data_IF_212458851838
#
_entry.id   IF_212458851838
#
_cell.length_a   1.000
_cell.length_b   1.000
_cell.length_c   1.000
_cell.angle_alpha   90.00
_cell.angle_beta   90.00
_cell.angle_gamma   90.00
#
_symmetry.space_group_name_H-M   'P 1'
#
loop_
_entity.id
_entity.type
_entity.pdbx_description
1 polymer ?
#
# COMPACT_ATOMS: atom_id res chain seq x y z
N UNK A 1 -22.43 -0.26 -4.18
CA UNK A 1 -21.19 -1.32 -3.91
C UNK A 1 -21.12 -2.76 -4.73
N UNK A 2 -22.70 -3.08 -4.34
CA UNK A 2 -22.17 -4.46 -5.10
C UNK A 2 -22.14 -4.70 -6.57
N UNK A 3 -21.72 -3.44 -7.30
CA UNK A 3 -21.94 -3.74 -8.82
C UNK A 3 -19.94 -3.02 -9.13
N UNK A 4 -19.68 -2.49 -8.09
CA UNK A 4 -18.27 -2.38 -8.34
C UNK A 4 -17.34 -3.73 -7.46
N UNK A 5 -17.85 -4.23 -6.79
CA UNK A 5 -17.29 -5.62 -6.43
C UNK A 5 -17.51 -6.78 -7.76
N UNK A 6 -18.72 -6.60 -7.74
CA UNK A 6 -18.67 -7.46 -9.65
C UNK A 6 -17.75 -7.26 -10.37
N UNK A 7 -17.65 -5.76 -11.19
CA UNK A 7 -16.42 -5.35 -11.61
C UNK A 7 -15.36 -5.32 -11.13
N UNK A 8 -14.56 -5.68 -9.85
CA UNK A 8 -13.66 -5.92 -9.61
C UNK A 8 -13.61 -7.44 -9.45
N UNK A 9 -14.35 -8.18 -9.30
CA UNK A 9 -14.04 -9.66 -9.37
C UNK A 9 -13.87 -9.86 -11.07
N UNK A 10 -14.97 -9.55 -11.74
CA UNK A 10 -14.10 -9.86 -13.51
C UNK A 10 -13.41 -9.20 -13.86
N UNK A 11 -12.07 -8.54 -12.81
CA UNK A 11 -11.21 -7.71 -13.57
C UNK A 11 -10.34 -8.63 -12.76
N UNK A 12 -10.20 -9.01 -12.00
CA UNK A 12 -9.23 -10.05 -11.22
C UNK A 12 -9.30 -11.37 -12.01
N UNK A 13 -10.69 -12.07 -12.49
CA UNK A 13 -10.61 -13.01 -13.54
C UNK A 13 -10.06 -12.45 -14.43
N UNK A 14 -9.77 -11.62 -15.58
CA UNK A 14 -9.46 -11.15 -16.68
C UNK A 14 -7.58 -10.39 -16.21
N UNK A 15 -7.30 -10.47 -15.21
CA UNK A 15 -5.71 -10.07 -14.64
C UNK A 15 -5.16 -11.67 -14.33
N UNK A 16 -5.61 -12.72 -13.81
CA UNK A 16 -5.56 -13.77 -13.64
C UNK A 16 -5.07 -14.55 -14.98
N UNK A 17 -5.98 -14.46 -15.99
CA UNK A 17 -6.18 -14.71 -17.93
C UNK A 17 -4.66 -14.15 -18.03
N UNK A 18 -4.65 -12.70 -18.19
CA UNK A 18 -3.21 -11.90 -18.34
C UNK A 18 -1.92 -12.73 -18.27
N UNK A 19 -1.88 -12.31 -16.49
CA UNK A 19 -0.78 -13.32 -16.18
C UNK A 19 -0.60 -14.28 -16.34
N UNK A 20 -1.44 -15.46 -16.33
CA UNK A 20 -1.16 -17.15 -16.92
C UNK A 20 -0.67 -17.16 -18.34
N UNK A 21 -1.13 -15.79 -18.99
CA UNK A 21 -0.13 -16.14 -20.91
C UNK A 21 0.77 -15.29 -20.77
N UNK A 22 0.71 -14.31 -19.88
CA UNK A 22 2.69 -14.10 -20.17
C UNK A 22 3.51 -14.88 -19.39
N UNK A 23 3.39 -16.00 -18.08
CA UNK A 23 4.17 -16.53 -17.95
C UNK A 23 4.19 -17.71 -19.08
N UNK A 24 3.85 -18.08 -19.96
CA UNK A 24 3.97 -18.80 -20.76
C UNK A 24 4.60 -18.22 -22.10
N UNK A 25 5.00 -17.13 -22.42
CA UNK A 25 5.49 -16.21 -23.03
C UNK A 25 6.94 -16.22 -22.95
N UNK A 26 7.96 -15.70 -24.06
CA UNK A 26 9.10 -15.43 -24.66
C UNK A 26 9.52 -14.93 -23.20
N UNK A 27 9.02 -14.01 -22.29
CA UNK A 27 9.39 -13.55 -21.00
C UNK A 27 10.59 -14.55 -19.98
N UNK A 28 9.63 -15.36 -19.88
CA UNK A 28 10.09 -16.18 -18.79
C UNK A 28 10.65 -17.50 -19.38
N UNK A 29 10.87 -17.80 -20.77
CA UNK A 29 11.76 -18.66 -21.27
C UNK A 29 13.30 -18.42 -21.06
N UNK A 30 13.62 -17.31 -20.38
CA UNK A 30 14.96 -17.44 -20.47
C UNK A 30 16.04 -17.66 -19.69
N UNK A 31 16.77 -18.22 -20.15
CA UNK A 31 17.25 -19.53 -19.15
C UNK A 31 18.02 -19.05 -17.30
N UNK A 32 18.45 -19.36 -16.31
CA UNK A 32 19.20 -19.03 -15.07
C UNK A 32 19.90 -17.89 -15.11
N UNK A 33 21.05 -18.41 -15.84
CA UNK A 33 22.69 -18.06 -15.41
C UNK A 33 22.49 -16.50 -16.00
N UNK A 34 21.74 -16.53 -17.12
CA UNK A 34 21.69 -14.80 -17.32
C UNK A 34 20.68 -13.77 -16.62
N UNK A 35 20.42 -14.51 -15.47
CA UNK A 35 18.88 -13.92 -14.91
C UNK A 35 19.75 -12.72 -14.45
N UNK A 36 20.23 -12.45 -13.58
CA UNK A 36 20.28 -11.68 -12.93
C UNK A 36 20.28 -10.07 -13.50
N UNK A 37 21.08 -9.92 -14.67
CA UNK A 37 20.99 -8.23 -15.38
C UNK A 37 19.72 -8.45 -15.99
N UNK A 38 18.86 -9.47 -16.50
CA UNK A 38 17.76 -9.69 -17.21
C UNK A 38 16.82 -9.20 -16.17
N UNK A 39 16.59 -10.38 -15.13
CA UNK A 39 15.59 -9.59 -14.31
C UNK A 39 15.57 -8.11 -13.49
N UNK A 40 16.69 -7.85 -13.69
CA UNK A 40 16.67 -6.50 -12.98
C UNK A 40 16.47 -5.25 -14.30
N UNK A 41 16.56 -5.39 -16.01
CA UNK A 41 15.91 -5.09 -16.80
C UNK A 41 14.89 -5.02 -16.70
N UNK A 42 13.97 -6.06 -16.61
CA UNK A 42 12.98 -6.48 -16.05
C UNK A 42 12.18 -5.88 -15.35
N UNK A 43 12.44 -5.70 -14.00
CA UNK A 43 12.43 -4.69 -12.97
C UNK A 43 12.47 -3.27 -13.20
N UNK A 44 13.36 -3.05 -13.87
CA UNK A 44 13.43 -1.48 -14.67
C UNK A 44 12.57 -1.48 -15.96
N UNK A 45 12.30 -1.89 -16.42
CA UNK A 45 10.90 -2.16 -17.37
C UNK A 45 9.86 -2.20 -16.45
N UNK A 46 9.69 -2.46 -15.81
CA UNK A 46 8.12 -2.66 -14.76
C UNK A 46 8.04 -1.25 -14.06
N UNK A 47 8.93 -0.45 -14.03
CA UNK A 47 8.67 0.95 -13.49
C UNK A 47 8.57 1.91 -14.23
N UNK A 48 9.15 1.63 -15.48
CA UNK A 48 8.55 2.77 -16.52
C UNK A 48 7.15 3.12 -16.68
N UNK A 49 5.74 1.89 -16.40
CA UNK A 49 4.47 2.41 -16.12
C UNK A 49 4.09 3.49 -15.19
N UNK A 50 5.06 3.06 -14.26
CA UNK A 50 4.93 4.28 -12.64
C UNK A 50 5.23 5.56 -13.32
N UNK A 51 6.42 5.56 -14.05
CA UNK A 51 7.45 7.13 -14.25
C UNK A 51 6.45 7.52 -15.32
N UNK A 52 5.89 7.38 -16.01
CA UNK A 52 5.10 7.78 -17.31
C UNK A 52 3.57 7.56 -16.24
N UNK A 53 3.22 7.24 -15.82
CA UNK A 53 1.55 7.41 -14.91
C UNK A 53 1.64 8.50 -14.06
N UNK A 54 2.80 8.63 -13.11
CA UNK A 54 2.59 9.80 -11.83
C UNK A 54 1.93 11.08 -12.42
N UNK A 55 3.03 11.87 -13.44
CA UNK A 55 2.51 12.81 -14.26
C UNK A 55 1.70 13.30 -15.60
N UNK A 56 1.48 11.95 -16.16
CA UNK A 56 0.40 12.45 -17.42
C UNK A 56 -0.31 11.66 -16.54
N UNK A 57 -1.12 10.58 -15.90
CA UNK A 57 -2.28 9.86 -15.81
C UNK A 57 -3.38 10.71 -14.69
N UNK A 58 -2.16 10.28 -13.44
CA UNK A 58 -3.55 11.41 -12.28
C UNK A 58 -3.80 12.62 -13.20
N UNK A 59 -3.34 13.78 -13.23
CA UNK A 59 -4.39 14.80 -14.06
C UNK A 59 -4.85 14.40 -14.92
N UNK A 60 -4.17 13.93 -16.07
CA UNK A 60 -5.63 13.13 -17.08
C UNK A 60 -6.85 12.62 -16.56
N UNK A 61 -6.77 11.54 -15.61
CA UNK A 61 -7.88 11.02 -15.18
C UNK A 61 -8.86 11.91 -14.09
N UNK A 62 -8.41 12.54 -13.40
CA UNK A 62 -9.26 14.15 -12.92
C UNK A 62 -9.64 15.04 -14.12
N UNK A 63 -9.33 15.01 -15.66
CA UNK A 63 -9.81 15.73 -16.00
C UNK A 63 -11.01 14.95 -16.87
N UNK A 64 -10.87 13.49 -17.01
CA UNK A 64 -11.68 13.10 -17.94
C UNK A 64 -13.57 13.27 -17.75
N UNK A 65 -13.32 13.99 -18.86
CA UNK A 65 -15.76 14.44 -19.33
C UNK A 65 -15.99 12.64 -18.28
N UNK A 66 -17.24 12.69 -17.45
CA UNK A 66 -17.48 11.76 -17.57
C UNK A 66 -17.25 10.95 -15.92
N UNK A 67 -16.38 11.32 -15.72
CA UNK A 67 -15.76 10.89 -13.97
C UNK A 67 -15.66 9.73 -14.12
N UNK A 68 -15.27 9.11 -13.06
CA UNK A 68 -14.42 8.30 -12.81
C UNK A 68 -14.77 6.67 -13.63
N UNK A 69 -15.96 6.65 -12.79
CA UNK A 69 -16.64 5.47 -13.82
C UNK A 69 -16.68 5.17 -15.33
N UNK A 70 -16.64 6.05 -15.95
CA UNK A 70 -16.32 6.52 -17.20
C UNK A 70 -14.79 5.94 -17.92
N UNK A 71 -13.91 6.48 -16.83
CA UNK A 71 -12.52 6.06 -16.98
C UNK A 71 -12.64 4.54 -16.56
N UNK A 72 -12.94 4.27 -15.83
CA UNK A 72 -13.10 2.53 -15.56
C UNK A 72 -13.31 2.22 -16.82
N UNK A 73 -14.55 2.55 -17.16
CA UNK A 73 -15.46 1.76 -18.32
C UNK A 73 -13.67 1.77 -19.79
N UNK A 74 -13.76 2.61 -20.29
CA UNK A 74 -12.50 2.69 -21.03
C UNK A 74 -11.18 2.19 -21.05
N UNK A 75 -10.79 1.87 -19.98
CA UNK A 75 -9.55 0.94 -19.37
C UNK A 75 -9.84 -0.11 -19.81
N UNK A 76 -11.51 -0.67 -19.43
CA UNK A 76 -11.41 -2.03 -20.01
C UNK A 76 -11.24 -1.81 -21.13
N UNK A 77 -12.64 -1.73 -21.47
CA UNK A 77 -12.74 -1.53 -23.43
C UNK A 77 -10.88 -1.26 -24.02
N UNK A 78 -10.29 -0.58 -23.89
CA UNK A 78 -8.37 -0.47 -24.54
C UNK A 78 -7.74 -1.43 -23.96
N UNK A 79 -8.13 -2.63 -22.96
CA UNK A 79 -7.52 -3.18 -22.45
C UNK A 79 -7.67 -4.60 -23.18
N UNK A 80 -9.27 -4.56 -23.44
CA UNK A 80 -10.05 -6.21 -24.23
C UNK A 80 -9.10 -5.74 -25.44
N UNK A 81 -8.96 -4.76 -26.01
CA UNK A 81 -8.74 -4.72 -27.38
C UNK A 81 -6.74 -4.77 -27.57
N UNK A 82 -5.99 -4.18 -26.51
CA UNK A 82 -4.72 -4.75 -26.50
C UNK A 82 -4.38 -6.30 -26.13
N UNK A 83 -5.18 -6.67 -25.52
CA UNK A 83 -5.11 -7.90 -25.51
C UNK A 83 -5.41 -8.88 -26.55
N UNK A 84 -6.25 -8.55 -27.53
CA UNK A 84 -6.51 -8.92 -28.86
C UNK A 84 -5.18 -8.56 -29.65
N UNK A 85 -5.24 -7.86 -29.41
CA UNK A 85 -3.32 -7.43 -30.42
C UNK A 85 -2.51 -8.41 -30.04
N UNK A 86 -2.35 -8.46 -28.90
CA UNK A 86 -1.00 -8.92 -28.33
C UNK A 86 -1.30 -10.66 -28.25
N UNK A 87 -2.92 -11.51 -28.12
CA UNK A 87 -2.80 -12.58 -29.15
C UNK A 87 -2.33 -12.90 -30.21
N UNK A 88 -2.66 -12.06 -31.13
CA UNK A 88 -1.35 -11.84 -32.42
C UNK A 88 -0.41 -12.00 -32.32
N UNK A 89 0.25 -11.10 -31.13
CA UNK A 89 1.88 -10.74 -31.55
C UNK A 89 2.55 -11.53 -30.81
N UNK A 90 2.35 -12.56 -29.79
CA UNK A 90 2.83 -12.89 -28.49
C UNK A 90 4.72 -13.74 -28.84
N UNK A 91 4.94 -13.41 -30.78
CA UNK A 91 5.89 -14.15 -31.02
C UNK A 91 7.10 -12.85 -31.54
N UNK A 92 6.64 -11.83 -31.46
CA UNK A 92 6.96 -10.72 -32.03
C UNK A 92 7.30 -9.26 -31.35
N UNK A 93 8.72 -8.65 -31.51
CA UNK A 93 9.06 -7.79 -30.79
C UNK A 93 8.32 -6.64 -30.12
N UNK A 94 6.38 -6.83 -31.30
CA UNK A 94 5.30 -5.64 -30.41
C UNK A 94 4.60 -6.33 -28.93
N UNK A 95 5.20 -7.89 -28.79
CA UNK A 95 4.63 -8.58 -27.03
C UNK A 95 5.03 -7.34 -26.11
N UNK A 96 6.01 -6.76 -26.07
CA UNK A 96 7.15 -5.83 -25.33
C UNK A 96 5.90 -4.46 -24.95
N UNK A 97 5.64 -3.64 -26.00
CA UNK A 97 4.89 -2.61 -25.80
C UNK A 97 3.54 -2.79 -25.91
N UNK A 98 3.19 -3.95 -26.49
CA UNK A 98 1.38 -4.01 -26.00
C UNK A 98 1.44 -4.34 -24.40
N UNK A 99 2.06 -5.46 -23.49
CA UNK A 99 1.73 -5.69 -22.77
C UNK A 99 2.24 -4.94 -21.62
N UNK A 100 2.93 -4.05 -22.06
CA UNK A 100 3.58 -2.71 -21.13
C UNK A 100 1.85 -1.68 -21.01
N UNK A 101 1.66 -1.53 -22.27
CA UNK A 101 0.61 -0.60 -21.85
C UNK A 101 -0.42 -1.35 -21.41
N UNK A 102 -0.79 -2.45 -21.80
CA UNK A 102 -2.40 -2.97 -20.78
C UNK A 102 -1.81 -2.96 -19.44
N UNK A 103 -0.41 -3.30 -19.54
CA UNK A 103 -0.06 -2.50 -17.33
C UNK A 103 -0.08 -1.44 -16.79
N UNK A 104 0.50 -0.26 -18.11
CA UNK A 104 -0.12 1.28 -17.82
C UNK A 104 -1.65 1.05 -17.57
N UNK A 105 -2.56 0.68 -18.12
CA UNK A 105 -3.79 1.13 -18.56
C UNK A 105 -4.47 -0.12 -17.26
N UNK A 106 -4.01 -1.17 -17.07
CA UNK A 106 -4.17 -2.23 -15.30
C UNK A 106 -4.14 -0.76 -14.20
N UNK A 107 -2.76 0.06 -14.05
CA UNK A 107 -2.84 1.22 -12.76
C UNK A 107 -4.10 2.55 -13.04
N UNK A 108 -4.19 2.88 -14.30
CA UNK A 108 -5.47 3.58 -13.94
C UNK A 108 -6.27 3.04 -14.24
N UNK A 109 -7.07 1.93 -13.94
CA UNK A 109 -8.25 1.23 -13.00
C UNK A 109 -8.04 1.36 -11.35
N UNK A 110 -6.97 0.87 -11.11
CA UNK A 110 -6.69 0.65 -9.86
C UNK A 110 -7.22 2.19 -8.89
N UNK A 111 -6.38 3.33 -9.96
CA UNK A 111 -6.31 5.09 -8.88
C UNK A 111 -8.04 5.50 -9.54
N UNK A 112 -8.61 4.73 -10.29
CA UNK A 112 -9.59 5.14 -10.92
C UNK A 112 -10.79 4.47 -9.61
N UNK A 113 -10.72 2.94 -9.34
CA UNK A 113 -11.17 2.19 -8.07
C UNK A 113 -11.24 3.29 -7.08
N UNK A 114 -9.55 3.15 -6.33
CA UNK A 114 -9.42 3.89 -5.02
C UNK A 114 -10.33 5.07 -4.50
N UNK A 115 -10.16 5.85 -5.83
CA UNK A 115 -11.18 6.97 -5.82
C UNK A 115 -12.21 7.25 -6.00
N UNK A 116 -13.22 6.10 -6.71
CA UNK A 116 -14.64 6.07 -6.46
C UNK A 116 -15.24 5.04 -5.08
N UNK A 117 -14.21 4.66 -5.02
CA UNK A 117 -14.54 3.69 -3.47
C UNK A 117 -15.38 4.55 -2.08
N UNK A 118 -15.00 5.45 -2.17
CA UNK A 118 -15.42 6.79 -0.88
C UNK A 118 -16.87 7.44 -1.32
N UNK A 119 -17.08 7.50 -2.54
CA UNK A 119 -18.28 8.17 -3.36
C UNK A 119 -19.43 6.79 -3.46
N UNK A 120 -18.68 6.07 -3.47
CA UNK A 120 -20.10 4.58 -3.06
C UNK A 120 -20.07 4.34 -1.84
N UNK A 121 -19.64 4.89 -1.11
CA UNK A 121 -19.21 3.95 0.34
C UNK A 121 -20.40 5.13 1.87
N UNK A 122 -21.63 4.64 2.03
CA UNK A 122 -21.88 5.77 3.22
C UNK A 122 -20.96 6.33 4.05
N UNK A 123 -21.49 7.61 4.51
CA UNK A 123 -20.45 7.92 6.03
C UNK A 123 -20.22 7.11 7.07
N UNK A 124 -21.38 6.20 7.40
CA UNK A 124 -21.27 5.19 8.73
C UNK A 124 -20.71 4.13 7.98
N UNK A 125 -20.45 3.73 6.73
CA UNK A 125 -19.59 2.52 6.65
C UNK A 125 -18.29 2.70 6.90
N UNK A 126 -17.88 1.48 7.27
CA UNK A 126 -16.52 1.27 7.75
C UNK A 126 -15.62 0.85 6.16
N UNK A 127 -14.70 2.04 6.12
CA UNK A 127 -13.97 1.66 4.75
C UNK A 127 -12.87 0.50 4.90
N UNK A 128 -11.87 0.44 6.50
CA UNK A 128 -11.34 -0.85 5.95
C UNK A 128 -12.06 -2.07 5.68
N UNK A 129 -13.21 -2.40 6.22
CA UNK A 129 -14.12 -3.73 5.77
C UNK A 129 -14.89 -3.43 4.64
N UNK A 130 -15.12 -2.79 4.46
CA UNK A 130 -15.50 -2.26 2.34
C UNK A 130 -14.09 -2.75 1.56
N UNK A 131 -13.07 -2.33 1.77
CA UNK A 131 -11.78 -2.47 0.85
C UNK A 131 -11.39 -3.61 1.01
N UNK A 132 -11.80 -4.74 2.17
CA UNK A 132 -11.12 -5.53 2.34
C UNK A 132 -12.10 -6.77 1.95
N UNK A 133 -13.27 -5.95 1.77
CA UNK A 133 -14.16 -7.20 1.01
C UNK A 133 -14.11 -7.30 -0.50
N UNK A 134 -14.13 -5.96 -0.96
CA UNK A 134 -13.40 -5.59 -2.45
C UNK A 134 -12.17 -6.59 -2.52
N UNK A 135 -10.92 -6.97 -1.66
CA UNK A 135 -9.74 -7.16 -1.95
C UNK A 135 -10.39 -9.00 -1.79
N UNK A 136 -10.84 -9.63 -0.79
CA UNK A 136 -11.28 -10.85 -0.64
C UNK A 136 -11.92 -11.27 -1.93
N UNK A 137 -12.90 -10.52 -2.37
CA UNK A 137 -14.06 -11.10 -3.21
C UNK A 137 -12.86 -11.05 -4.46
N UNK A 138 -12.51 -10.54 -5.11
CA UNK A 138 -11.43 -10.38 -6.24
C UNK A 138 -10.36 -11.60 -5.95
N UNK A 139 -9.59 -11.32 -4.84
CA UNK A 139 -8.02 -12.70 -4.62
C UNK A 139 -9.30 -13.93 -4.90
N UNK A 140 -10.31 -14.35 -4.47
CA UNK A 140 -11.03 -15.53 -4.59
C UNK A 140 -10.83 -15.87 -6.29
N UNK A 141 -11.65 -15.02 -6.52
CA UNK A 141 -12.39 -14.59 -7.66
C UNK A 141 -10.95 -15.16 -9.06
N UNK A 142 -9.81 -14.32 -8.71
CA UNK A 142 -8.57 -14.36 -9.53
C UNK A 142 -7.60 -15.65 -9.41
N UNK A 143 -8.13 -16.37 -7.95
CA UNK A 143 -7.47 -17.82 -7.92
C UNK A 143 -7.75 -19.05 -8.81
N UNK A 144 -9.29 -18.69 -8.99
CA UNK A 144 -9.92 -19.89 -9.43
C UNK A 144 -10.03 -19.71 -10.87
N UNK A 145 -9.69 -18.34 -11.63
CA UNK A 145 -9.58 -18.12 -12.79
C UNK A 145 -8.39 -18.52 -13.19
N UNK A 146 -7.01 -18.03 -12.41
CA UNK A 146 -5.76 -18.25 -12.64
C UNK A 146 -5.52 -20.09 -12.82
N UNK A 147 -6.52 -20.52 -12.14
CA UNK A 147 -6.80 -22.10 -12.29
C UNK A 147 -7.17 -22.46 -13.84
N UNK A 148 -8.37 -21.94 -14.05
CA UNK A 148 -9.45 -22.15 -15.21
C UNK A 148 -8.09 -21.54 -16.68
N UNK A 149 -7.39 -20.61 -16.10
CA UNK A 149 -6.67 -20.02 -17.24
C UNK A 149 -5.40 -21.56 -17.88
N UNK A 150 -4.62 -21.77 -16.41
CA UNK A 150 -4.20 -22.80 -16.59
C UNK A 150 -4.25 -24.10 -16.91
N UNK A 151 -5.25 -24.42 -17.33
CA UNK A 151 -6.07 -25.34 -17.79
C UNK A 151 -6.38 -25.25 -19.38
N UNK A 152 -6.56 -24.01 -19.48
CA UNK A 152 -7.12 -23.48 -20.86
C UNK A 152 -5.58 -23.50 -21.63
N UNK A 153 -4.30 -22.74 -21.01
CA UNK A 153 -3.66 -22.61 -21.35
C UNK A 153 -2.48 -24.32 -22.11
N UNK A 154 -3.30 -25.43 -20.82
CA UNK A 154 -2.64 -26.42 -21.28
C UNK A 154 -3.67 -27.55 -22.52
N UNK A 155 -4.82 -26.99 -22.56
CA UNK A 155 -5.37 -27.34 -23.70
C UNK A 155 -5.40 -26.68 -25.27
N UNK A 156 -4.73 -25.34 -24.96
CA UNK A 156 -4.61 -24.76 -26.04
C UNK A 156 -3.39 -24.18 -26.45
N UNK A 157 -3.14 -22.98 -26.14
CA UNK A 157 -2.29 -22.01 -26.22
C UNK A 157 -2.37 -20.11 -25.25
N UNK A 158 -1.54 -19.52 -24.85
CA UNK A 158 -0.92 -18.12 -24.46
C UNK A 158 -2.13 -17.17 -25.39
N UNK A 159 -2.11 -17.47 -26.74
CA UNK A 159 -3.30 -16.54 -27.17
C UNK A 159 -4.77 -16.90 -27.01
N UNK A 160 -5.00 -18.28 -27.00
CA UNK A 160 -6.82 -18.17 -26.53
C UNK A 160 -6.51 -17.85 -25.00
N UNK A 161 -6.00 -17.87 -24.15
CA UNK A 161 -5.73 -17.29 -23.24
C UNK A 161 -5.76 -16.03 -22.71
N UNK A 162 -5.10 -15.49 -23.95
CA UNK A 162 -5.54 -14.18 -23.96
C UNK A 162 -6.84 -13.25 -25.01
N UNK A 163 -7.04 -14.23 -25.48
CA UNK A 163 -8.42 -14.21 -26.40
C UNK A 163 -9.52 -13.97 -25.03
N UNK A 164 -9.61 -15.18 -23.80
CA UNK A 164 -10.59 -15.04 -23.08
C UNK A 164 -10.51 -14.10 -22.00
N UNK A 165 -9.01 -13.49 -21.96
CA UNK A 165 -9.04 -12.65 -21.08
C UNK A 165 -9.62 -11.42 -21.81
N UNK A 166 -9.09 -11.00 -22.77
CA UNK A 166 -10.05 -9.87 -24.06
C UNK A 166 -11.32 -9.74 -23.52
N UNK A 167 -12.35 -11.10 -23.82
CA UNK A 167 -13.44 -11.75 -23.25
C UNK A 167 -13.65 -10.87 -21.52
N UNK A 168 -12.98 -11.45 -21.14
CA UNK A 168 -13.62 -11.23 -19.64
C UNK A 168 -13.23 -9.21 -19.25
N UNK A 169 -12.33 -8.66 -19.73
CA UNK A 169 -12.58 -7.02 -19.67
C UNK A 169 -13.56 -6.59 -20.86
N UNK A 170 -13.88 -7.25 -21.62
CA UNK A 170 -15.71 -6.80 -22.37
C UNK A 170 -16.16 -7.05 -21.30
N UNK A 171 -16.61 -8.07 -20.66
CA UNK A 171 -17.75 -8.09 -19.78
C UNK A 171 -17.44 -7.43 -18.36
N UNK A 172 -15.97 -7.02 -17.81
CA UNK A 172 -15.89 -6.36 -17.22
C UNK A 172 -16.42 -4.82 -17.42
N UNK A 173 -15.88 -3.86 -18.65
CA UNK A 173 -16.46 -2.96 -19.32
C UNK A 173 -18.46 -3.16 -18.90
N UNK A 174 -18.82 -4.14 -19.48
CA UNK A 174 -19.68 -4.07 -19.76
C UNK A 174 -20.76 -3.77 -18.58
N UNK A 175 -20.11 -4.58 -17.00
CA UNK A 175 -21.09 -4.48 -15.48
C UNK A 175 -20.14 -2.84 -14.82
N UNK A 176 -18.97 -2.44 -15.82
CA UNK A 176 -18.71 -1.11 -15.32
C UNK A 176 -19.63 0.01 -15.61
N UNK A 177 -19.99 -0.15 -16.89
CA UNK A 177 -21.27 0.61 -17.26
C UNK A 177 -22.05 1.31 -16.64
N UNK A 178 -23.04 0.62 -15.80
CA UNK A 178 -23.81 1.04 -15.04
C UNK A 178 -23.02 1.98 -14.28
N UNK A 179 -21.24 2.06 -13.40
CA UNK A 179 -20.99 3.02 -12.46
C UNK A 179 -20.69 4.15 -13.12
N UNK A 180 -20.97 4.31 -14.28
CA UNK A 180 -21.10 5.75 -15.35
C UNK A 180 -21.73 6.38 -14.60
N UNK A 181 -23.30 6.38 -14.50
CA UNK A 181 -24.35 6.66 -14.05
C UNK A 181 -23.96 7.06 -12.59
N UNK A 182 -23.77 6.50 -11.50
CA UNK A 182 -23.44 6.68 -9.64
C UNK A 182 -22.72 7.32 -9.30
N UNK A 183 -21.40 7.61 -10.62
CA UNK A 183 -20.31 8.38 -9.70
C UNK A 183 -20.35 10.19 -10.58
N UNK A 184 -20.38 10.90 -9.62
CA UNK A 184 -20.91 12.31 -9.65
C UNK A 184 -19.41 12.59 -10.17
N UNK A 185 -19.41 13.97 -10.89
CA UNK A 185 -17.95 14.57 -11.61
C UNK A 185 -16.99 14.88 -10.66
N UNK A 186 -15.43 14.42 -11.19
CA UNK A 186 -14.36 14.32 -9.74
C UNK A 186 -14.11 15.67 -9.72
N UNK A 187 -13.79 15.94 -8.71
CA UNK A 187 -13.34 17.21 -8.16
C UNK A 187 -11.52 17.57 -8.41
N UNK A 188 -11.12 18.12 -9.58
CA UNK A 188 -9.54 18.02 -9.47
C UNK A 188 -9.21 18.67 -8.21
N UNK A 189 -7.84 17.28 -7.48
CA UNK A 189 -7.41 17.71 -6.89
C UNK A 189 -6.64 18.80 -6.65
N UNK A 190 -7.10 19.97 -5.06
CA UNK A 190 -6.54 21.21 -5.06
C UNK A 190 -5.57 20.88 -4.65
N UNK A 191 -4.51 22.33 -4.59
CA UNK A 191 -3.10 22.60 -3.69
C UNK A 191 -3.65 21.85 -2.17
N UNK A 192 -4.95 22.13 -1.48
CA UNK A 192 -5.37 21.53 -0.39
C UNK A 192 -4.66 19.97 -0.11
N UNK A 193 -5.03 19.08 -1.08
CA UNK A 193 -4.87 17.88 -1.11
C UNK A 193 -3.24 17.71 -1.04
N UNK A 194 -2.10 17.74 -1.04
CA UNK A 194 -0.30 18.76 -0.49
C UNK A 194 -0.60 18.04 1.01
N UNK A 195 -1.28 19.19 1.47
CA UNK A 195 -1.38 19.57 2.33
C UNK A 195 -1.86 18.40 3.54
N UNK A 196 -2.67 17.68 3.20
CA UNK A 196 -3.39 16.39 3.97
C UNK A 196 -2.70 15.79 3.73
N UNK A 197 -1.72 15.50 2.67
CA UNK A 197 -1.04 13.85 2.46
C UNK A 197 0.08 14.11 3.59
N UNK A 198 0.03 15.43 4.03
CA UNK A 198 1.66 15.87 5.13
C UNK A 198 1.28 15.13 6.38
N UNK A 199 -0.30 15.20 6.57
CA UNK A 199 -0.71 15.14 7.57
C UNK A 199 -0.25 13.97 8.56
N UNK A 200 0.06 14.24 10.30
CA UNK A 200 1.19 12.95 10.82
C UNK A 200 0.54 11.37 10.47
N UNK A 201 -0.98 11.53 10.57
CA UNK A 201 -1.48 10.07 10.35
C UNK A 201 -1.14 9.59 9.25
N UNK A 202 -1.16 10.15 7.94
CA UNK A 202 -1.63 10.45 6.47
C UNK A 202 0.27 9.60 6.09
N UNK A 203 0.78 10.60 6.84
CA UNK A 203 2.20 10.68 6.30
C UNK A 203 2.71 8.91 7.24
N UNK A 204 2.70 8.79 8.58
CA UNK A 204 2.91 7.63 9.07
C UNK A 204 2.74 6.34 8.42
N UNK A 205 1.58 5.88 8.06
CA UNK A 205 0.58 5.46 7.40
C UNK A 205 1.59 4.52 6.15
N UNK A 206 1.23 5.98 5.60
CA UNK A 206 2.55 5.82 4.02
C UNK A 206 3.49 5.77 3.94
N UNK A 207 4.63 6.08 5.14
CA UNK A 207 5.92 5.90 5.26
C UNK A 207 6.12 4.04 5.84
N UNK A 208 5.28 3.76 6.17
CA UNK A 208 4.93 2.06 6.82
C UNK A 208 4.18 1.12 5.83
N UNK A 209 3.70 1.67 4.91
CA UNK A 209 3.57 1.33 3.48
C UNK A 209 4.47 1.05 2.62
N UNK A 210 5.53 2.48 2.34
CA UNK A 210 6.44 2.26 1.67
C UNK A 210 7.45 1.05 1.90
N UNK A 211 7.93 1.09 3.60
CA UNK A 211 9.24 -0.12 3.94
C UNK A 211 8.58 -1.48 4.07
N UNK A 212 7.17 -1.34 4.13
CA UNK A 212 6.67 -3.16 3.59
C UNK A 212 6.97 -3.30 2.14
N UNK A 213 6.77 -2.45 1.53
CA UNK A 213 6.68 -2.36 -0.02
C UNK A 213 7.66 -3.12 -0.23
N UNK A 214 9.19 -2.33 0.01
CA UNK A 214 10.58 -2.58 -0.28
C UNK A 214 10.77 -3.57 0.44
N UNK A 215 10.68 -3.82 1.45
CA UNK A 215 10.71 -5.45 2.59
C UNK A 215 10.17 -6.43 1.73
N UNK A 216 9.33 -6.22 1.03
CA UNK A 216 8.66 -8.02 0.34
C UNK A 216 9.03 -7.71 -0.82
N UNK A 217 9.68 -6.86 -1.45
CA UNK A 217 10.27 -6.65 -2.65
C UNK A 217 11.58 -7.47 -2.54
N UNK A 218 12.34 -6.74 -1.76
CA UNK A 218 13.87 -7.51 -1.06
C UNK A 218 13.55 -9.05 -0.56
N UNK A 219 12.87 -9.33 -0.01
CA UNK A 219 12.15 -10.68 1.02
C UNK A 219 12.35 -11.72 -0.19
N UNK A 220 11.20 -11.53 -0.98
CA UNK A 220 10.92 -12.48 -2.19
C UNK A 220 12.05 -12.62 -3.43
N UNK A 221 12.86 -11.46 -4.11
CA UNK A 221 14.25 -11.94 -4.60
C UNK A 221 15.30 -12.15 -3.78
N UNK A 222 15.65 -11.85 -2.78
CA UNK A 222 16.64 -12.70 -1.86
C UNK A 222 16.52 -13.67 -1.67
N UNK A 223 15.36 -14.19 -1.04
CA UNK A 223 15.51 -15.55 -0.53
C UNK A 223 15.44 -16.55 -2.26
N UNK A 224 14.39 -16.06 -3.22
CA UNK A 224 14.30 -16.50 -4.35
C UNK A 224 15.44 -16.86 -5.01
N UNK A 225 16.41 -16.02 -5.20
CA UNK A 225 17.46 -16.14 -5.59
C UNK A 225 18.56 -16.96 -4.41
N UNK A 226 18.25 -17.19 -3.41
CA UNK A 226 19.36 -17.83 -2.46
C UNK A 226 18.68 -19.09 -2.46
N UNK A 227 17.37 -19.52 -2.51
CA UNK A 227 16.76 -20.92 -2.44
C UNK A 227 17.65 -21.54 -4.13
N UNK A 228 17.46 -20.62 -5.09
CA UNK A 228 18.38 -20.95 -6.21
C UNK A 228 19.61 -21.43 -6.60
N UNK A 229 20.34 -20.45 -5.75
CA UNK A 229 21.89 -20.70 -5.60
C UNK A 229 22.29 -21.84 -4.93
N UNK A 230 21.07 -22.37 -4.27
CA UNK A 230 21.94 -23.87 -3.42
C UNK A 230 20.87 -25.05 -4.27
N UNK A 231 20.38 -24.55 -5.67
CA UNK A 231 20.27 -25.79 -6.49
C UNK A 231 18.82 -26.63 -5.82
N UNK A 232 18.10 -25.90 -4.46
CA UNK A 232 17.11 -25.99 -4.24
C UNK A 232 16.02 -26.48 -5.03
N UNK A 233 14.70 -27.60 -4.86
CA UNK A 233 13.65 -27.96 -5.19
C UNK A 233 12.38 -26.39 -5.93
N UNK A 234 12.30 -26.55 -6.78
CA UNK A 234 11.42 -25.14 -7.38
C UNK A 234 10.15 -24.92 -6.76
N UNK A 235 9.43 -25.90 -6.31
CA UNK A 235 8.46 -25.93 -5.23
C UNK A 235 8.44 -25.46 -3.82
N UNK A 236 10.01 -25.05 -3.32
CA UNK A 236 10.30 -24.46 -2.36
C UNK A 236 10.15 -22.40 -2.76
N UNK A 237 10.23 -22.64 -3.61
CA UNK A 237 10.47 -20.93 -4.53
C UNK A 237 8.73 -20.92 -4.31
N UNK A 238 8.05 -21.92 -4.80
CA UNK A 238 6.64 -21.74 -5.17
C UNK A 238 5.60 -21.52 -3.99
N UNK A 239 6.35 -22.13 -3.00
CA UNK A 239 5.90 -22.10 -1.38
C UNK A 239 6.22 -20.70 -0.81
N UNK A 240 7.04 -20.08 -0.79
CA UNK A 240 7.73 -18.53 -0.55
C UNK A 240 6.99 -17.58 -0.97
N UNK A 241 6.67 -17.60 -2.28
CA UNK A 241 5.80 -16.94 -3.17
C UNK A 241 4.40 -16.73 -2.97
N UNK A 242 3.72 -18.12 -2.48
CA UNK A 242 2.29 -18.74 -2.35
C UNK A 242 1.88 -18.27 -1.06
N UNK A 243 2.97 -18.18 -0.21
CA UNK A 243 2.80 -17.72 1.41
C UNK A 243 2.55 -16.12 1.21
N UNK A 244 3.36 -15.03 0.84
CA UNK A 244 3.43 -14.21 0.74
C UNK A 244 1.95 -13.40 -0.19
N UNK A 245 1.21 -14.09 -1.24
CA UNK A 245 0.25 -14.28 -1.88
C UNK A 245 -1.09 -15.06 -0.55
N UNK A 246 -1.01 -15.65 0.19
CA UNK A 246 -1.96 -16.22 1.16
C UNK A 246 -1.33 -15.34 2.18
N UNK A 247 -0.61 -14.76 2.54
CA UNK A 247 -0.83 -13.87 3.45
C UNK A 247 -1.49 -12.55 3.46
N UNK A 248 -1.12 -11.72 2.01
CA UNK A 248 -1.84 -10.81 1.64
C UNK A 248 -3.49 -11.19 1.86
N UNK A 249 -4.00 -12.54 1.61
CA UNK A 249 -5.53 -12.61 1.21
C UNK A 249 -5.49 -12.75 3.28
N UNK A 250 -5.03 -13.52 3.84
CA UNK A 250 -5.39 -13.74 5.19
C UNK A 250 -5.42 -11.58 5.74
N UNK A 251 -3.98 -11.31 5.39
CA UNK A 251 -4.16 -10.09 5.81
C UNK A 251 -5.85 -8.99 5.55
N UNK A 252 -6.18 -9.13 4.53
CA UNK A 252 -7.37 -8.76 3.87
C UNK A 252 -8.92 -9.30 4.78
N UNK A 253 -8.72 -10.65 5.29
CA UNK A 253 -9.53 -10.90 6.42
C UNK A 253 -9.47 -10.64 7.49
N UNK A 254 -8.37 -10.97 8.29
CA UNK A 254 -8.02 -9.85 9.83
C UNK A 254 -8.35 -8.24 9.74
N UNK A 255 -7.75 -7.48 8.91
CA UNK A 255 -8.17 -5.88 8.58
C UNK A 255 -9.52 -5.56 9.58
N UNK A 256 -10.69 -6.23 8.96
CA UNK A 256 -11.89 -5.78 9.25
C UNK A 256 -12.12 -6.01 11.07
N UNK A 257 -11.82 -7.07 11.80
CA UNK A 257 -11.72 -7.50 13.13
C UNK A 257 -10.54 -6.51 13.68
N UNK A 258 -10.22 -6.97 13.07
CA UNK A 258 -8.77 -5.60 14.00
C UNK A 258 -9.20 -4.26 13.69
N UNK A 259 -9.97 -3.45 13.27
CA UNK A 259 -10.22 -2.70 13.23
C UNK A 259 -11.64 -2.08 14.05
N UNK A 260 -12.05 -3.13 13.80
CA UNK A 260 -13.41 -3.48 15.55
C UNK A 260 -13.12 -3.01 16.77
N UNK A 261 -10.86 -3.25 16.96
CA UNK A 261 -10.77 -3.81 18.16
C UNK A 261 -9.52 -2.99 18.60
N UNK A 262 -8.81 -2.02 17.12
CA UNK A 262 -7.79 -1.13 17.30
C UNK A 262 -8.17 -0.06 16.39
N UNK A 263 -7.35 1.34 16.45
CA UNK A 263 -7.35 2.08 15.46
C UNK A 263 -6.56 2.07 14.47
N UNK A 264 -6.78 2.37 12.88
CA UNK A 264 -5.79 2.05 12.22
C UNK A 264 -4.18 2.07 12.32
N UNK A 265 -4.13 3.61 13.53
CA UNK A 265 -2.77 3.67 13.44
C UNK A 265 -1.81 2.32 13.76
N UNK A 266 -2.57 1.77 15.25
CA UNK A 266 -1.95 1.01 15.87
C UNK A 266 -2.26 -0.42 14.96
N UNK A 267 -3.17 -0.98 14.17
CA UNK A 267 -3.06 -2.03 13.27
C UNK A 267 -1.66 -1.77 12.48
N UNK A 268 -1.18 -0.45 11.35
CA UNK A 268 -0.16 -0.49 11.19
C UNK A 268 0.56 -0.60 11.93
N UNK A 269 1.08 -0.27 13.02
CA UNK A 269 2.27 0.03 14.33
C UNK A 269 2.62 -2.11 14.70
N UNK A 270 0.90 -2.76 14.76
CA UNK A 270 1.10 -4.15 15.14
C UNK A 270 1.65 -4.68 13.72
N UNK A 271 1.16 -4.18 12.63
CA UNK A 271 1.37 -5.04 11.49
C UNK A 271 3.30 -4.87 11.14
N UNK A 272 3.74 -3.69 11.28
CA UNK A 272 5.18 -3.84 10.99
C UNK A 272 5.80 -4.45 12.11
N UNK A 273 5.49 -4.27 13.38
CA UNK A 273 5.95 -4.81 14.32
C UNK A 273 6.25 -6.48 14.02
N UNK A 274 4.92 -6.99 13.90
CA UNK A 274 4.94 -8.50 13.82
C UNK A 274 6.10 -8.91 11.99
N UNK A 275 5.76 -7.60 11.23
CA UNK A 275 6.72 -8.20 9.88
C UNK A 275 8.12 -8.09 10.66
N UNK A 276 8.65 -7.07 11.79
CA UNK A 276 9.93 -7.24 12.34
C UNK A 276 10.25 -8.50 13.14
N UNK A 277 9.29 -8.63 13.82
CA UNK A 277 9.91 -9.99 14.77
C UNK A 277 9.78 -11.56 14.03
N UNK A 278 9.23 -11.62 12.78
CA UNK A 278 9.31 -12.58 11.61
C UNK A 278 10.41 -12.79 10.91
N UNK A 279 11.37 -11.65 10.79
CA UNK A 279 12.07 -11.81 9.82
C UNK A 279 13.60 -11.34 10.67
N UNK A 280 13.16 -11.63 12.30
CA UNK A 280 14.57 -11.30 12.78
C UNK A 280 14.05 -13.23 13.05
N UNK A 281 13.56 -13.78 13.43
CA UNK A 281 13.29 -15.29 13.87
C UNK A 281 14.13 -15.86 12.68
N UNK A 282 13.07 -15.67 11.13
CA UNK A 282 13.73 -16.44 9.86
C UNK A 282 15.39 -15.80 9.58
N UNK A 283 15.97 -15.04 10.29
CA UNK A 283 16.99 -14.40 10.12
C UNK A 283 18.00 -15.17 10.87
N UNK A 284 17.62 -15.86 12.39
CA UNK A 284 17.93 -16.75 13.03
C UNK A 284 18.36 -17.93 12.32
N UNK A 285 17.50 -18.61 12.09
CA UNK A 285 17.10 -19.88 11.94
C UNK A 285 17.02 -20.14 10.57
N UNK A 286 16.90 -19.89 9.87
CA UNK A 286 17.10 -20.10 8.17
C UNK A 286 16.89 -20.96 7.72
N UNK A 287 15.83 -21.59 7.98
CA UNK A 287 15.10 -23.02 7.50
C UNK A 287 14.02 -22.67 6.62
N UNK A 288 13.23 -23.10 5.64
CA UNK A 288 12.25 -23.35 4.83
C UNK A 288 11.00 -22.66 5.96
N UNK A 289 10.80 -23.23 7.19
CA UNK A 289 9.45 -22.56 7.73
C UNK A 289 9.26 -21.38 8.03
N UNK A 290 10.79 -21.20 8.66
CA UNK A 290 10.67 -19.72 9.29
C UNK A 290 10.40 -18.76 8.40
N UNK A 291 11.47 -18.66 6.53
CA UNK A 291 11.19 -18.21 5.46
C UNK A 291 9.95 -18.20 5.16
N UNK A 292 8.93 -19.06 4.85
CA UNK A 292 7.51 -18.98 4.76
C UNK A 292 6.51 -18.77 5.58
N UNK A 293 7.28 -18.63 6.84
CA UNK A 293 6.53 -17.92 7.84
C UNK A 293 6.35 -16.50 7.72
N UNK A 294 7.41 -16.20 8.09
CA UNK A 294 8.14 -14.79 7.70
C UNK A 294 7.64 -14.20 6.64
N UNK A 295 7.48 -14.76 4.94
CA UNK A 295 6.82 -14.43 3.56
C UNK A 295 5.26 -14.15 4.28
N UNK A 296 4.40 -14.96 4.88
CA UNK A 296 3.55 -15.08 5.11
C UNK A 296 2.78 -13.77 6.07
N UNK A 297 3.87 -13.70 7.10
CA UNK A 297 3.30 -12.31 7.65
C UNK A 297 4.25 -10.84 7.08
N UNK A 298 5.00 -11.00 6.22
CA UNK A 298 5.33 -9.93 5.20
C UNK A 298 3.92 -9.71 4.37
N UNK A 299 3.48 -10.88 3.90
CA UNK A 299 2.33 -10.66 2.93
C UNK A 299 0.92 -9.91 3.66
N UNK A 300 0.41 -10.51 4.86
CA UNK A 300 -0.29 -10.22 6.00
C UNK A 300 -0.32 -8.55 6.48
N UNK A 301 0.61 -8.11 6.59
CA UNK A 301 1.44 -6.88 7.37
C UNK A 301 0.97 -6.13 6.31
N UNK A 302 1.39 -6.58 4.98
CA UNK A 302 1.23 -5.02 3.70
C UNK A 302 -0.03 -5.06 3.51
N UNK A 303 -0.96 -6.41 3.41
CA UNK A 303 -2.43 -5.87 2.84
C UNK A 303 -3.27 -5.44 4.15
N UNK A 304 -3.12 -5.46 5.37
CA UNK A 304 -3.80 -4.93 6.89
C UNK A 304 -3.55 -3.48 6.60
N UNK A 305 -2.00 -3.19 6.20
CA UNK A 305 -1.53 -1.76 6.63
C UNK A 305 -1.86 -0.95 5.21
N UNK A 306 -1.81 -1.25 4.02
CA UNK A 306 -2.72 -1.29 2.92
C UNK A 306 -4.42 -0.64 3.21
N UNK A 307 -4.99 -1.44 3.80
CA UNK A 307 -6.65 -1.23 3.96
C UNK A 307 -6.25 -0.29 5.68
N UNK A 308 -6.07 0.17 6.02
CA UNK A 308 -5.21 1.02 7.35
C UNK A 308 -5.22 2.54 6.25
N UNK A 309 -4.18 2.44 5.82
CA UNK A 309 -3.96 3.86 4.66
C UNK A 309 -4.69 4.21 4.06
N UNK A 310 -5.77 3.47 3.05
CA UNK A 310 -6.72 3.55 2.06
C UNK A 310 -7.81 4.18 2.71
N UNK A 311 -7.88 3.59 4.52
CA UNK A 311 -8.85 3.93 5.18
C UNK A 311 -8.64 5.27 5.32
N UNK A 312 -7.48 5.76 6.03
CA UNK A 312 -6.74 6.88 6.64
C UNK A 312 -7.67 8.22 5.61
N UNK A 313 -6.82 7.92 4.18
CA UNK A 313 -6.56 8.95 3.10
C UNK A 313 -8.18 8.96 2.48
N UNK A 314 -9.05 8.14 2.86
CA UNK A 314 -10.44 8.54 2.14
C UNK A 314 -11.50 8.97 3.42
N UNK A 315 -10.88 9.27 4.43
CA UNK A 315 -11.12 9.73 5.94
C UNK A 315 -10.72 11.09 6.12
N UNK A 316 -9.49 11.22 6.04
CA UNK A 316 -8.91 12.54 6.81
C UNK A 316 -8.32 13.14 5.60
N UNK A 317 -8.04 12.84 4.31
CA UNK A 317 -7.93 13.65 3.23
C UNK A 317 -8.80 13.58 2.12
N UNK A 318 -9.84 14.69 2.49
CA UNK A 318 -11.23 14.71 1.46
C UNK A 318 -10.82 15.21 0.17
N UNK A 319 -10.18 16.40 0.07
CA UNK A 319 -9.33 17.22 -0.79
C UNK A 319 -8.01 16.32 -1.89
N UNK A 320 -7.49 14.99 -0.77
CA UNK A 320 -6.73 14.46 -1.79
C UNK A 320 -7.24 12.94 -1.95
N UNK A 321 -8.79 12.91 -2.42
CA UNK A 321 -9.41 11.94 -2.79
C UNK A 321 -9.59 11.81 -4.46
N UNK A 322 -8.42 12.61 -5.11
CA UNK A 322 -8.44 12.46 -6.77
C UNK A 322 -8.05 11.31 -7.34
N UNK A 323 -7.68 11.34 -8.20
CA UNK A 323 -7.32 9.91 -9.08
C UNK A 323 -5.92 10.24 -9.20
N UNK A 324 -5.18 11.61 -9.11
CA UNK A 324 -3.47 12.40 -8.93
C UNK A 324 -3.32 11.59 -7.18
N UNK A 325 -3.39 12.09 -6.86
CA UNK A 325 -3.21 11.51 -5.33
C UNK A 325 -3.02 10.21 -5.36
N UNK A 326 -3.71 9.41 -5.73
CA UNK A 326 -3.78 7.81 -5.59
C UNK A 326 -2.52 7.03 -6.79
N UNK A 327 -2.22 8.07 -7.93
CA UNK A 327 -1.42 7.30 -8.80
C UNK A 327 -0.18 7.64 -8.18
N UNK A 328 -0.05 9.28 -7.61
CA UNK A 328 1.44 9.25 -7.00
C UNK A 328 1.82 8.05 -5.55
N UNK A 329 0.36 7.90 -4.92
CA UNK A 329 1.08 6.75 -3.78
C UNK A 329 1.17 5.16 -4.25
N UNK A 330 0.34 4.85 -5.24
CA UNK A 330 0.60 3.54 -6.05
C UNK A 330 2.22 3.78 -6.99
N UNK A 331 2.75 4.75 -7.26
CA UNK A 331 3.95 4.88 -8.29
C UNK A 331 4.98 4.74 -6.71
N UNK A 332 4.86 5.72 -5.93
CA UNK A 332 6.01 4.93 -4.55
C UNK A 332 6.04 4.21 -4.15
N UNK A 333 4.57 2.82 -3.86
CA UNK A 333 4.65 2.07 -3.73
C UNK A 333 5.38 1.02 -4.43
N UNK A 334 5.19 0.92 -5.71
CA UNK A 334 5.75 0.21 -6.56
C UNK A 334 7.32 0.61 -6.81
N UNK A 335 7.88 2.08 -6.80
CA UNK A 335 8.77 2.23 -6.59
C UNK A 335 9.45 1.91 -5.62
N UNK A 336 8.94 1.67 -4.53
CA UNK A 336 9.91 1.07 -3.35
C UNK A 336 10.07 -0.72 -3.50
N UNK A 337 8.87 -1.28 -4.04
CA UNK A 337 9.26 -2.58 -3.84
C UNK A 337 10.14 -2.79 -4.81
N UNK A 338 10.62 -2.09 -5.77
CA UNK A 338 11.09 -2.32 -7.23
C UNK A 338 12.51 -2.04 -6.82
N UNK A 339 13.01 -1.00 -5.98
CA UNK A 339 14.24 -0.72 -5.41
C UNK A 339 14.63 -1.96 -4.66
N UNK A 340 13.35 -2.50 -3.50
CA UNK A 340 13.77 -3.32 -2.75
C UNK A 340 14.15 -4.70 -3.25
N UNK A 341 13.85 -5.32 -4.33
CA UNK A 341 13.74 -6.51 -5.60
C UNK A 341 15.42 -5.96 -6.36
N UNK A 342 15.32 -4.60 -6.47
CA UNK A 342 16.88 -4.42 -7.12
C UNK A 342 18.00 -4.70 -6.18
N UNK A 343 17.80 -4.11 -5.09
CA UNK A 343 18.91 -4.21 -3.96
C UNK A 343 19.27 -5.90 -3.69
N UNK A 344 17.95 -6.52 -3.43
CA UNK A 344 18.13 -8.42 -3.56
C UNK A 344 19.07 -8.65 -4.87
N UNK A 345 18.46 -8.47 -5.87
CA UNK A 345 19.62 -8.91 -7.34
C UNK A 345 20.81 -8.52 -7.27
N UNK A 346 21.03 -6.98 -7.17
CA UNK A 346 22.14 -6.71 -6.94
C UNK A 346 23.13 -7.30 -5.87
N UNK A 347 22.59 -7.15 -4.71
CA UNK A 347 23.90 -7.61 -3.24
C UNK A 347 24.77 -8.49 -3.59
N UNK A 348 24.29 -9.60 -3.77
CA UNK A 348 24.98 -11.15 -3.87
C UNK A 348 25.62 -11.29 -2.85
N UNK A 349 24.51 -11.41 -1.85
CA UNK A 349 24.80 -11.32 -0.10
C UNK A 349 24.55 -12.43 -0.01
N UNK A 350 25.27 -12.94 1.48
CA UNK A 350 24.58 -14.52 1.97
C UNK A 350 23.09 -14.25 2.55
N UNK A 351 22.59 -15.43 2.41
CA UNK A 351 20.89 -15.44 2.28
C UNK A 351 20.99 -14.91 4.28
N UNK A 352 21.73 -15.26 4.90
CA UNK A 352 21.70 -14.50 6.48
C UNK A 352 21.89 -13.44 6.66
N UNK A 353 22.66 -12.87 6.03
CA UNK A 353 23.34 -11.43 6.01
C UNK A 353 21.88 -10.59 5.23
N UNK A 354 21.51 -10.74 3.88
CA UNK A 354 20.03 -10.27 3.70
C UNK A 354 18.87 -10.16 4.37
N UNK A 355 18.60 -11.75 5.16
CA UNK A 355 17.49 -11.65 6.30
C UNK A 355 17.97 -10.82 7.47
N UNK A 356 19.19 -10.62 7.90
CA UNK A 356 19.34 -9.97 9.01
C UNK A 356 19.03 -8.19 8.53
N UNK A 357 20.35 -8.03 7.71
CA UNK A 357 19.55 -6.51 6.78
C UNK A 357 18.05 -6.70 6.56
N UNK A 358 17.54 -7.47 6.44
CA UNK A 358 15.87 -7.20 6.44
C UNK A 358 14.80 -6.77 7.79
N UNK A 359 15.71 -7.71 8.52
CA UNK A 359 14.86 -7.63 9.78
C UNK A 359 15.17 -6.41 10.90
N UNK A 360 16.90 -5.93 10.22
CA UNK A 360 16.90 -4.96 11.01
C UNK A 360 16.31 -2.93 10.45
N UNK A 361 16.38 -3.07 9.03
CA UNK A 361 15.30 -2.32 8.65
C UNK A 361 13.79 -2.52 8.81
N UNK A 362 13.55 -3.53 9.10
CA UNK A 362 11.74 -3.94 9.81
C UNK A 362 11.80 -2.97 10.99
N UNK A 363 12.46 -3.75 12.07
CA UNK A 363 12.58 -3.12 12.90
C UNK A 363 13.08 -1.63 13.52
N UNK A 364 14.06 -1.21 12.66
CA UNK A 364 14.08 0.21 12.68
C UNK A 364 12.99 1.10 12.34
N UNK A 365 12.32 0.52 10.80
CA UNK A 365 11.02 1.40 10.69
C UNK A 365 9.91 1.12 11.56
N UNK A 366 9.87 -0.08 12.52
CA UNK A 366 8.51 -0.14 13.70
C UNK A 366 9.12 0.39 14.66
N UNK A 367 10.23 1.02 15.36
CA UNK A 367 10.35 1.36 16.36
C UNK A 367 10.50 2.86 16.16
N UNK A 368 10.78 3.89 14.93
CA UNK A 368 9.97 5.03 14.30
C UNK A 368 8.79 5.13 14.28
N UNK A 369 7.57 3.97 13.67
CA UNK A 369 6.57 4.29 13.74
C UNK A 369 5.92 4.05 15.42
N UNK A 370 6.67 3.45 16.18
CA UNK A 370 6.37 3.43 18.01
C UNK A 370 6.47 4.44 18.02
N UNK A 371 7.79 5.29 17.87
CA UNK A 371 8.10 6.23 18.86
C UNK A 371 7.18 7.76 17.95
N UNK A 372 6.81 7.58 17.10
CA UNK A 372 5.60 8.24 16.59
C UNK A 372 4.66 8.46 16.80
N UNK A 373 3.82 6.75 16.96
CA UNK A 373 2.69 7.07 17.85
C UNK A 373 2.37 7.19 19.41
N UNK A 374 3.56 6.76 19.81
CA UNK A 374 3.35 7.11 21.78
C UNK A 374 3.92 8.32 22.36
N UNK A 375 4.84 8.95 21.58
CA UNK A 375 5.51 10.23 21.76
C UNK A 375 6.86 9.44 22.61
N UNK A 376 7.13 8.31 22.42
CA UNK A 376 8.69 7.83 23.00
C UNK A 376 9.99 8.68 22.62
N UNK A 377 9.92 9.07 24.10
CA UNK A 377 11.18 10.18 23.16
C UNK A 377 12.49 8.69 23.60
N UNK A 378 12.73 8.09 23.11
CA UNK A 378 14.29 7.13 23.21
C UNK A 378 14.56 7.64 22.71
N UNK A 379 15.76 8.15 23.48
CA UNK A 379 17.32 8.78 23.43
C UNK A 379 17.10 10.49 22.93
N UNK A 380 16.19 11.08 23.32
CA UNK A 380 16.74 12.32 23.30
C UNK A 380 17.98 12.88 24.11
N UNK A 381 19.32 12.83 23.50
CA UNK A 381 20.31 12.64 24.65
C UNK A 381 19.65 13.61 25.79
N UNK A 382 20.36 13.38 27.41
CA UNK A 382 19.85 13.67 28.58
C UNK A 382 20.47 15.22 28.59
N UNK A 383 19.61 16.72 27.25
CA UNK A 383 19.81 17.61 28.23
C UNK A 383 18.49 17.56 28.62
N UNK A 384 19.30 18.07 30.36
CA UNK A 384 18.57 18.28 31.06
C UNK A 384 17.57 19.43 31.48
N UNK A 385 16.16 19.12 30.60
CA UNK A 385 15.27 19.37 30.54
C UNK A 385 14.41 19.41 32.06
N UNK A 386 14.34 20.77 32.56
CA UNK A 386 14.00 20.49 34.02
C UNK A 386 12.09 19.83 33.38
N UNK A 387 11.74 19.19 34.85
CA UNK A 387 10.29 18.31 34.92
C UNK A 387 9.47 19.28 34.59
N UNK A 388 9.35 20.66 34.74
CA UNK A 388 8.60 21.23 34.64
C UNK A 388 8.38 21.74 33.01
N UNK A 389 9.34 22.17 32.64
CA UNK A 389 10.00 22.14 30.77
C UNK A 389 9.12 21.04 29.83
N UNK A 390 9.13 19.71 30.43
CA UNK A 390 8.75 18.73 29.80
C UNK A 390 7.06 18.44 30.08
N UNK A 391 6.47 18.72 31.36
CA UNK A 391 5.23 18.70 31.73
C UNK A 391 4.67 20.17 30.47
N UNK A 392 5.27 21.45 30.81
CA UNK A 392 4.80 22.45 29.91
C UNK A 392 4.54 22.19 27.91
N UNK A 393 5.68 21.41 27.67
CA UNK A 393 5.77 20.63 26.63
C UNK A 393 4.57 19.83 26.11
N UNK A 394 4.51 18.90 26.79
CA UNK A 394 3.59 18.35 27.05
C UNK A 394 1.78 18.50 27.32
N UNK A 395 1.76 19.83 28.10
CA UNK A 395 0.58 20.53 28.08
C UNK A 395 0.18 21.05 26.45
N UNK A 396 1.19 21.80 25.64
CA UNK A 396 1.24 22.65 24.69
C UNK A 396 1.16 21.68 23.66
N UNK A 397 1.02 20.35 23.68
CA UNK A 397 1.28 19.48 22.53
C UNK A 397 -0.42 18.53 22.79
N UNK A 398 -1.07 18.54 24.17
CA UNK A 398 -2.70 18.43 24.41
C UNK A 398 -3.25 19.52 24.00
N UNK A 399 -2.73 20.72 24.15
CA UNK A 399 -3.33 21.80 23.56
C UNK A 399 -3.31 21.93 22.22
N UNK A 400 -2.69 21.35 21.37
CA UNK A 400 -2.57 21.57 19.92
C UNK A 400 -4.03 20.61 19.38
N UNK A 401 -4.01 19.52 19.77
CA UNK A 401 -4.95 18.14 20.24
C UNK A 401 -6.08 18.57 20.43
N UNK A 402 -6.58 19.74 20.71
CA UNK A 402 -7.84 20.05 21.17
C UNK A 402 -8.31 18.85 22.28
N UNK A 403 -7.16 18.90 23.11
CA UNK A 403 -7.58 17.99 24.53
C UNK A 403 -7.49 19.09 25.72
N UNK A 404 -8.04 20.29 25.89
CA UNK A 404 -8.23 21.38 26.81
C UNK A 404 -8.04 21.04 28.13
N UNK A 405 -9.04 20.00 28.64
CA UNK A 405 -9.29 19.92 30.47
C UNK A 405 -7.67 19.05 30.55
N UNK A 406 -7.52 18.05 29.63
CA UNK A 406 -6.01 17.63 30.01
C UNK A 406 -4.71 18.47 29.83
N UNK A 407 -4.84 19.46 29.54
CA UNK A 407 -3.21 20.83 28.52
C UNK A 407 -3.88 21.42 29.96
N UNK A 408 -4.83 21.95 30.32
CA UNK A 408 -5.35 22.66 31.57
C UNK A 408 -4.68 21.30 33.31
N UNK A 409 -4.79 20.59 33.04
CA UNK A 409 -4.42 19.68 34.17
C UNK A 409 -2.56 19.30 34.30
N UNK A 410 -2.39 19.30 33.15
CA UNK A 410 -0.53 18.70 33.38
C UNK A 410 -0.33 20.76 32.92
N UNK A 411 -0.56 21.25 32.42
CA UNK A 411 -0.05 22.65 33.25
C UNK A 411 -0.14 23.31 34.47
N UNK A 412 -1.46 22.60 35.17
CA UNK A 412 -1.38 23.46 36.53
C UNK A 412 -0.35 21.93 37.39
N UNK A 413 0.10 20.77 36.66
CA UNK A 413 1.31 19.95 37.69
C UNK A 413 2.25 20.52 37.56
N UNK A 414 2.74 21.18 36.73
CA UNK A 414 3.96 22.08 36.02
C UNK A 414 3.74 23.12 36.83
N UNK A 415 2.67 24.10 37.48
CA UNK A 415 2.81 24.85 38.27
C UNK A 415 3.21 24.80 39.61
N UNK A 416 2.86 23.43 39.83
CA UNK A 416 3.12 23.04 41.28
C UNK A 416 4.51 22.14 41.93
N UNK A 417 4.99 22.33 40.73
CA UNK A 417 6.64 21.80 40.86
C UNK A 417 7.71 22.77 40.99
N UNK A 418 7.94 22.69 42.48
CA UNK A 418 8.99 23.60 43.05
C UNK A 418 9.81 24.25 41.44
N UNK A 419 10.12 25.62 41.73
CA UNK A 419 10.73 26.01 40.46
C UNK A 419 12.56 26.16 40.95
N UNK A 420 13.21 25.48 39.94
CA UNK A 420 14.52 25.40 40.23
C UNK A 420 15.11 26.72 39.52
N UNK A 421 14.32 27.28 38.18
CA UNK A 421 14.34 28.62 38.06
C UNK A 421 12.94 29.06 37.65
N UNK A 422 12.91 30.48 38.10
CA UNK A 422 11.59 31.56 37.86
C UNK A 422 10.95 31.69 36.97
N UNK A 423 11.87 31.00 35.93
CA UNK A 423 10.87 30.93 34.08
C UNK A 423 10.31 30.27 34.17
N UNK A 424 10.34 28.75 34.34
CA UNK A 424 9.52 27.53 34.15
C UNK A 424 8.03 27.61 34.90
N UNK A 425 7.86 28.69 35.61
CA UNK A 425 6.87 28.78 36.49
C UNK A 425 6.10 29.89 35.83
N UNK A 426 6.30 30.90 35.14
CA UNK A 426 5.97 31.72 34.30
C UNK A 426 5.52 31.23 33.06
N UNK A 427 6.60 30.18 32.58
CA UNK A 427 5.88 29.48 31.19
C UNK A 427 4.53 28.65 31.30
N UNK A 428 4.33 28.34 32.59
CA UNK A 428 3.35 27.31 32.84
C UNK A 428 2.46 27.55 33.23
N UNK A 429 2.28 29.40 33.74
CA UNK A 429 0.84 30.15 34.02
C UNK A 429 0.46 30.49 32.85
N UNK A 430 1.62 30.71 31.70
CA UNK A 430 1.19 31.37 30.12
C UNK A 430 0.36 30.47 29.62
N UNK A 431 0.87 29.16 29.62
CA UNK A 431 -0.28 28.35 28.95
C UNK A 431 -1.13 27.90 29.16
N UNK A 432 -1.28 27.92 30.64
CA UNK A 432 -2.37 27.86 31.68
C UNK A 432 -3.89 28.53 31.40
N UNK A 433 -3.44 30.32 30.85
CA UNK A 433 -4.08 31.08 30.83
C UNK A 433 -4.61 31.00 29.31
N UNK A 434 -3.75 30.72 28.41
CA UNK A 434 -3.70 30.91 26.82
C UNK A 434 -5.08 29.60 26.95
N UNK A 435 -5.38 28.29 27.54
CA UNK A 435 -5.86 27.55 27.30
C UNK A 435 -7.67 27.83 28.04
N UNK A 436 -7.41 28.73 29.39
CA UNK A 436 -8.71 29.03 29.61
C UNK A 436 -9.58 30.15 28.69
N UNK A 437 -8.18 30.38 27.91
CA UNK A 437 -8.85 32.14 27.04
C UNK A 437 -9.75 31.24 26.00
N UNK A 438 -9.17 29.89 25.56
CA UNK A 438 -9.52 28.84 24.30
C UNK A 438 -10.55 28.46 24.50
N UNK A 439 -10.97 28.13 25.86
CA UNK A 439 -12.42 27.27 27.01
C UNK A 439 -13.24 28.93 26.45
N UNK A 440 -12.81 29.79 27.09
CA UNK A 440 -13.85 30.57 27.17
C UNK A 440 -14.56 31.24 25.84
N UNK A 441 -13.57 31.56 25.01
CA UNK A 441 -14.05 31.63 23.82
C UNK A 441 -13.83 30.78 22.40
N UNK A 442 -14.22 30.15 22.21
CA UNK A 442 -14.41 28.77 21.49
C UNK A 442 -14.59 29.38 19.77
N UNK A 443 -15.52 30.74 19.90
CA UNK A 443 -15.57 30.84 18.64
C UNK A 443 -15.21 32.22 17.98
N UNK A 444 -13.81 32.34 18.34
CA UNK A 444 -13.01 33.94 18.14
C UNK A 444 -11.95 33.73 16.89
N UNK A 445 -11.68 32.07 16.36
CA UNK A 445 -10.62 31.65 15.28
C UNK A 445 -11.64 31.01 14.11
N UNK A 446 -13.20 31.27 14.07
CA UNK A 446 -13.73 31.14 13.18
C UNK A 446 -13.51 32.25 11.86
N UNK A 447 -13.28 32.58 12.04
CA UNK A 447 -12.75 33.94 10.44
C UNK A 447 -12.03 33.44 9.45
#
# INVERSE_FOLDING_TARGET
MSRLTATHCVHGAAEAFFTVSMAGSIFFSVSPDAARPRVLLFLMLTLTPFLVMAPLFGPFVDRVRGGLGTTIVATFALRAALALMLAGNLRNLLLFPLAFAIMVVAKTYTVSRNALVPELVGADDDLVSVNARLSRSATIVSSIAAGGAGVLYQLTSAAWVLRAAAVLYVVAACVAWWLRRAAGAVRPARAEAVGELIRPDVSDARWAMTALRAAIGFALFHVGFSLRADAEPAWMLGAVIGANGLGAFVGSVLAPPLRRRYPERTMVSLALAAAAVTAVIAGVALDLVTLVAAMLVLGTAGSVTRRALDAIVQRQAPHARGGSVYAWLETRFELAWVLGACLAVASRVATWVGMVGLAAFLTLNALIQLRRHYGLTVLDPVVSTSLPERLVGHAETLFSHHRYDEAIAVARAAADVPPVDGADADAARAAIEAARQAIAHPHARGG
#
